data_IF_266563062807
#
_entry.id   IF_266563062807
#
_cell.length_a   1.000
_cell.length_b   1.000
_cell.length_c   1.000
_cell.angle_alpha   90.00
_cell.angle_beta   90.00
_cell.angle_gamma   90.00
#
_symmetry.space_group_name_H-M   'P 1'
#
loop_
_entity.id
_entity.type
_entity.pdbx_description
1 polymer ?
#
# COMPACT_ATOMS: atom_id res chain seq x y z
N UNK A 1 -15.21 16.90 -5.94
CA UNK A 1 -14.94 15.50 -5.72
C UNK A 1 -15.24 15.39 -3.47
N UNK A 2 -15.91 14.39 -3.57
CA UNK A 2 -15.84 15.10 -1.72
C UNK A 2 -15.38 13.17 -1.28
N UNK A 3 -14.49 13.42 -0.66
CA UNK A 3 -14.02 12.33 0.08
C UNK A 3 -14.05 12.64 1.16
N UNK A 4 -14.83 12.01 1.86
CA UNK A 4 -15.17 11.54 3.44
C UNK A 4 -14.41 11.73 4.25
N UNK A 5 -12.97 10.91 4.45
CA UNK A 5 -12.06 11.22 5.57
C UNK A 5 -11.53 12.55 5.39
N UNK A 6 -11.49 13.25 4.23
CA UNK A 6 -10.79 14.48 3.94
C UNK A 6 -12.20 15.55 4.19
N UNK A 7 -13.12 15.27 4.23
CA UNK A 7 -14.37 16.14 4.98
C UNK A 7 -14.39 15.72 6.30
N UNK A 8 -14.37 15.21 6.98
CA UNK A 8 -14.63 15.19 8.16
C UNK A 8 -13.26 15.45 8.96
N UNK A 9 -11.89 15.65 8.28
CA UNK A 9 -10.85 15.47 8.61
C UNK A 9 -10.49 17.21 8.56
N UNK A 10 -11.38 18.05 7.73
CA UNK A 10 -10.96 19.46 7.48
C UNK A 10 -12.29 20.46 7.71
N UNK A 11 -13.40 19.48 7.98
CA UNK A 11 -14.66 20.19 8.26
C UNK A 11 -15.54 19.41 9.21
N UNK A 12 -15.12 18.41 9.68
CA UNK A 12 -15.98 17.85 11.24
C UNK A 12 -15.37 18.45 12.60
N UNK A 13 -16.34 18.27 13.38
CA UNK A 13 -16.08 18.31 14.61
C UNK A 13 -15.30 18.68 15.27
N UNK A 14 -13.97 17.72 15.05
CA UNK A 14 -12.29 17.66 15.42
C UNK A 14 -11.70 18.14 14.18
N UNK A 15 -12.20 19.08 13.52
CA UNK A 15 -11.32 19.57 12.03
C UNK A 15 -9.97 19.84 12.29
N UNK A 16 -8.85 19.27 11.68
CA UNK A 16 -7.65 20.13 11.56
C UNK A 16 -7.41 21.77 11.44
N UNK A 17 -6.90 22.41 12.44
CA UNK A 17 -6.74 23.90 12.03
C UNK A 17 -5.28 23.94 11.12
N UNK A 18 -5.06 24.96 9.86
CA UNK A 18 -3.47 24.98 9.79
C UNK A 18 -3.16 23.80 8.79
N UNK A 19 -1.95 23.81 8.72
CA UNK A 19 -1.01 22.66 8.09
C UNK A 19 -1.38 21.05 8.71
N UNK A 20 -1.95 20.12 7.84
CA UNK A 20 -1.70 19.33 8.29
C UNK A 20 -0.47 18.34 7.78
N UNK A 21 -0.46 17.79 8.97
CA UNK A 21 0.86 16.93 8.81
C UNK A 21 0.56 15.16 8.60
N UNK A 22 0.75 14.09 7.77
CA UNK A 22 0.82 13.24 7.67
C UNK A 22 2.25 12.53 7.78
N UNK A 23 2.30 11.54 8.57
CA UNK A 23 3.10 10.62 8.88
C UNK A 23 2.98 9.64 9.04
N UNK A 24 1.79 8.41 8.66
CA UNK A 24 1.86 6.83 8.53
C UNK A 24 1.96 7.00 7.10
N UNK A 25 1.81 7.56 5.97
CA UNK A 25 2.21 7.48 4.83
C UNK A 25 3.13 7.52 4.06
N UNK A 26 3.83 6.60 2.91
CA UNK A 26 4.74 7.23 2.33
C UNK A 26 4.35 8.24 1.34
N UNK A 27 5.19 9.30 1.19
CA UNK A 27 4.84 10.59 0.37
C UNK A 27 4.10 10.07 -0.91
N UNK A 28 4.82 9.18 -1.70
CA UNK A 28 4.59 9.00 -3.10
C UNK A 28 3.66 8.01 -3.14
N UNK A 29 2.98 7.49 -1.75
CA UNK A 29 1.11 6.76 -2.10
C UNK A 29 0.29 7.81 -1.88
N UNK A 30 0.45 9.23 -1.01
CA UNK A 30 -0.38 10.31 -0.85
C UNK A 30 -0.24 10.69 -2.29
N UNK A 31 0.70 11.24 -2.84
CA UNK A 31 0.47 11.52 -4.03
C UNK A 31 -0.08 11.36 -5.25
N UNK A 32 -0.18 9.74 -5.27
CA UNK A 32 -0.99 8.56 -6.23
C UNK A 32 -2.60 9.06 -5.64
N UNK A 33 -2.97 8.71 -4.45
CA UNK A 33 -4.24 9.45 -3.95
C UNK A 33 -4.70 10.51 -4.64
N UNK A 34 -3.76 11.45 -4.32
CA UNK A 34 -4.40 12.97 -4.52
C UNK A 34 -4.63 12.80 -6.25
N UNK A 35 -3.76 12.42 -6.93
CA UNK A 35 -3.42 12.08 -8.47
C UNK A 35 -4.58 11.33 -8.99
N UNK A 36 -5.71 10.12 -8.40
CA UNK A 36 -6.85 9.68 -8.52
C UNK A 36 -7.45 10.69 -8.42
N UNK A 37 -7.80 11.43 -7.00
CA UNK A 37 -8.93 12.15 -6.49
C UNK A 37 -8.94 13.77 -7.46
N UNK A 38 -7.89 13.90 -8.50
CA UNK A 38 -7.83 14.93 -9.48
C UNK A 38 -8.38 14.67 -10.49
N UNK A 39 -8.00 13.14 -11.15
CA UNK A 39 -7.90 12.93 -12.29
C UNK A 39 -8.85 11.91 -12.64
N UNK A 40 -9.58 10.94 -11.97
CA UNK A 40 -10.73 10.34 -11.73
C UNK A 40 -10.04 8.58 -12.66
N UNK A 41 -9.23 8.58 -12.50
CA UNK A 41 -8.19 7.82 -12.87
C UNK A 41 -6.91 6.79 -12.20
N UNK A 42 -6.93 5.46 -11.85
CA UNK A 42 -5.87 5.16 -11.30
C UNK A 42 -4.68 5.03 -12.52
N UNK A 43 -4.09 5.38 -12.60
CA UNK A 43 -2.54 5.33 -13.42
C UNK A 43 -1.21 5.10 -12.27
N UNK A 44 -0.93 3.70 -12.63
CA UNK A 44 -0.33 2.52 -12.12
C UNK A 44 0.92 2.21 -12.29
N UNK A 45 2.34 2.65 -12.21
CA UNK A 45 3.49 2.19 -13.16
C UNK A 45 4.30 1.00 -12.74
N UNK A 46 4.31 1.26 -11.26
CA UNK A 46 5.34 0.00 -10.57
C UNK A 46 4.66 -0.32 -9.92
N UNK A 47 5.23 -1.33 -8.60
CA UNK A 47 4.68 -2.09 -8.01
C UNK A 47 4.70 -0.88 -6.90
N UNK A 48 5.97 -0.15 -6.49
CA UNK A 48 5.87 0.06 -5.20
C UNK A 48 5.02 1.32 -5.45
N UNK A 49 4.81 1.97 -6.48
CA UNK A 49 3.67 3.35 -6.50
C UNK A 49 2.34 2.46 -6.21
N UNK A 50 2.21 1.51 -6.56
CA UNK A 50 0.86 0.83 -5.80
C UNK A 50 0.44 0.20 -4.90
N UNK A 51 2.03 -0.42 -4.22
CA UNK A 51 1.90 -0.63 -2.73
C UNK A 51 1.58 0.56 -1.65
N UNK A 52 1.99 2.01 -1.98
CA UNK A 52 1.98 3.01 -1.42
C UNK A 52 0.92 3.74 -1.88
N UNK A 53 0.49 3.88 -2.79
CA UNK A 53 -1.16 4.11 -3.57
C UNK A 53 -2.19 3.43 -2.86
N UNK A 54 -2.11 2.34 -2.28
CA UNK A 54 -3.23 1.32 -1.84
C UNK A 54 -3.00 1.58 -0.09
N UNK A 55 -2.12 1.71 -0.11
CA UNK A 55 -1.91 1.80 1.22
C UNK A 55 -2.36 2.78 1.69
N UNK A 56 -2.35 4.09 1.30
CA UNK A 56 -3.24 5.64 0.98
C UNK A 56 -4.47 5.25 0.77
N UNK A 57 -4.91 4.80 -0.13
CA UNK A 57 -6.46 4.76 -0.36
C UNK A 57 -7.24 4.30 0.64
N UNK A 58 -6.77 2.99 1.24
CA UNK A 58 -6.84 2.19 1.89
C UNK A 58 -7.42 2.83 3.45
N UNK A 59 -6.48 3.98 3.79
CA UNK A 59 -6.57 4.86 4.80
C UNK A 59 -7.68 5.88 4.70
N UNK A 60 -7.28 6.38 3.38
CA UNK A 60 -8.47 7.31 3.15
C UNK A 60 -10.07 7.00 2.41
N UNK A 61 -10.39 5.91 2.57
CA UNK A 61 -11.57 4.82 2.34
C UNK A 61 -12.07 5.28 0.77
N UNK A 62 -10.75 5.01 0.13
CA UNK A 62 -11.05 5.25 -1.59
C UNK A 62 -11.00 3.29 -2.43
N UNK A 63 -11.92 2.67 -2.25
CA UNK A 63 -12.10 1.30 -2.16
C UNK A 63 -11.86 1.25 -3.46
N UNK A 64 -12.04 1.84 -4.75
CA UNK A 64 -11.77 1.88 -6.19
C UNK A 64 -10.53 1.56 -6.81
N UNK A 65 -9.85 2.41 -5.69
CA UNK A 65 -8.57 2.69 -5.97
C UNK A 65 -7.45 1.48 -5.65
N UNK A 66 -8.00 1.70 -3.91
CA UNK A 66 -7.34 0.07 -3.70
C UNK A 66 -7.42 -1.29 -3.98
N UNK A 67 -8.95 -1.41 -4.89
CA UNK A 67 -8.93 -2.65 -5.41
C UNK A 67 -7.91 -2.44 -6.52
N UNK A 68 -8.06 -1.39 -7.52
CA UNK A 68 -7.05 -1.51 -9.09
C UNK A 68 -5.65 -1.62 -8.86
N UNK A 69 -5.11 -1.03 -7.32
CA UNK A 69 -3.89 -1.13 -6.90
C UNK A 69 -3.34 -2.57 -6.08
N UNK A 70 -4.08 -3.13 -5.68
CA UNK A 70 -4.10 -4.77 -5.46
C UNK A 70 -4.27 -5.56 -6.42
N UNK A 71 -5.46 -5.39 -7.46
CA UNK A 71 -5.15 -6.12 -8.72
C UNK A 71 -3.81 -5.98 -9.47
N UNK A 72 -3.35 -4.97 -9.69
CA UNK A 72 -1.70 -4.47 -10.34
C UNK A 72 -0.79 -5.17 -9.74
N UNK A 73 -0.93 -5.08 -8.25
CA UNK A 73 0.45 -5.96 -7.61
C UNK A 73 0.04 -7.38 -7.68
N UNK A 74 -1.12 -7.95 -7.42
CA UNK A 74 -1.37 -9.41 -8.23
C UNK A 74 -0.94 -9.84 -9.43
N UNK A 75 -1.18 -8.84 -10.48
CA UNK A 75 -0.24 -9.36 -11.76
C UNK A 75 0.78 -9.57 -11.91
N UNK A 76 1.79 -8.37 -11.07
CA UNK A 76 3.07 -8.21 -11.38
C UNK A 76 4.00 -8.15 -9.81
N UNK A 77 3.74 -8.85 -8.85
CA UNK A 77 4.40 -9.41 -7.77
C UNK A 77 5.66 -10.22 -8.20
N UNK A 78 6.96 -9.91 -7.72
CA UNK A 78 7.72 -11.04 -7.47
C UNK A 78 8.52 -10.85 -6.08
N UNK A 79 9.87 -12.19 -6.25
CA UNK A 79 10.39 -12.23 -4.83
C UNK A 79 11.01 -10.80 -4.06
N UNK A 80 11.58 -10.10 -5.58
CA UNK A 80 12.42 -8.69 -4.82
C UNK A 80 11.06 -7.41 -4.59
N UNK A 81 9.92 -7.57 -4.28
CA UNK A 81 8.79 -6.39 -4.31
C UNK A 81 8.13 -7.32 -3.00
N UNK A 82 8.14 -8.27 -2.68
CA UNK A 82 6.90 -9.13 -1.44
C UNK A 82 7.86 -8.73 -0.08
N UNK A 83 8.46 -8.16 -0.02
CA UNK A 83 8.59 -7.44 1.60
C UNK A 83 8.22 -6.41 1.75
N UNK A 84 8.36 -5.42 0.72
CA UNK A 84 7.71 -4.18 0.44
C UNK A 84 6.03 -4.19 0.47
N UNK A 85 5.56 -5.05 -0.52
CA UNK A 85 4.13 -5.24 -0.30
C UNK A 85 3.79 -5.69 1.26
N UNK A 86 4.24 -6.39 1.69
CA UNK A 86 3.61 -6.89 3.26
C UNK A 86 4.17 -5.91 4.39
N UNK A 87 5.26 -4.58 3.81
CA UNK A 87 5.34 -3.51 4.54
C UNK A 87 3.98 -2.65 4.53
N UNK A 88 3.31 -2.81 3.41
CA UNK A 88 2.13 -1.26 3.51
C UNK A 88 0.74 -2.26 3.20
N UNK A 89 0.72 -3.07 3.29
CA UNK A 89 -0.74 -4.48 3.06
C UNK A 89 -0.80 -4.72 4.73
N UNK A 90 0.36 -5.07 5.54
CA UNK A 90 0.06 -5.55 7.06
C UNK A 90 -0.88 -4.56 7.60
N UNK A 91 -0.66 -3.35 7.14
CA UNK A 91 -2.02 -2.62 7.75
C UNK A 91 -3.39 -3.07 7.22
N UNK A 92 -3.83 -3.62 6.62
CA UNK A 92 -5.00 -3.47 6.36
C UNK A 92 -5.53 -5.18 5.63
N UNK A 93 -6.38 -5.99 5.81
CA UNK A 93 -6.46 -7.07 5.40
C UNK A 93 -6.96 -7.32 4.01
N UNK A 94 -6.71 -8.30 3.61
CA UNK A 94 -7.09 -8.80 1.81
C UNK A 94 -6.82 -10.39 1.47
N UNK A 95 -7.27 -10.02 0.27
CA UNK A 95 -7.14 -11.54 -0.98
C UNK A 95 -5.71 -11.49 -1.45
N UNK A 96 -4.70 -10.60 -1.13
CA UNK A 96 -3.27 -10.67 -1.87
C UNK A 96 -2.74 -11.39 -0.91
N UNK A 97 -2.49 -11.89 0.59
CA UNK A 97 -1.70 -12.79 0.85
C UNK A 97 -1.77 -14.11 0.48
N UNK A 98 -2.79 -14.57 -0.32
CA UNK A 98 -2.63 -15.66 -1.25
C UNK A 98 -1.72 -15.67 -2.17
N UNK A 99 -1.56 -14.39 -3.02
CA UNK A 99 -0.54 -14.28 -4.17
C UNK A 99 0.91 -14.05 -3.64
N UNK A 100 0.56 -13.25 -2.18
CA UNK A 100 2.21 -13.16 -0.95
C UNK A 100 2.74 -14.52 -1.57
N UNK A 101 2.07 -15.19 -0.34
CA UNK A 101 2.08 -17.07 0.19
C UNK A 101 2.56 -17.70 -1.26
N UNK A 102 2.05 -17.88 -2.40
CA UNK A 102 2.89 -18.08 -3.48
C UNK A 102 4.04 -17.75 -4.17
N UNK A 103 4.20 -16.54 -4.04
CA UNK A 103 5.58 -15.81 -4.23
C UNK A 103 6.68 -16.93 -3.56
N UNK A 104 6.27 -16.59 -2.13
CA UNK A 104 6.85 -16.76 -0.95
C UNK A 104 7.55 -18.55 -1.28
N UNK A 105 6.83 -19.15 -1.44
CA UNK A 105 6.75 -20.55 -1.37
C UNK A 105 7.58 -20.86 -3.26
N UNK A 106 7.45 -20.31 -4.29
CA UNK A 106 7.89 -20.46 -5.45
C UNK A 106 9.61 -20.11 -5.21
N UNK A 107 9.91 -18.97 -4.86
CA UNK A 107 10.88 -18.33 -4.52
C UNK A 107 11.71 -17.59 -3.41
N UNK A 108 11.53 -18.36 -2.29
CA UNK A 108 11.94 -18.39 -1.04
C UNK A 108 13.80 -17.56 -0.91
N UNK A 109 14.66 -18.22 -1.70
CA UNK A 109 15.72 -17.40 -1.61
C UNK A 109 16.15 -16.20 -1.88
N UNK A 110 15.28 -16.16 -3.72
CA UNK A 110 15.18 -14.73 -4.02
C UNK A 110 14.63 -13.67 -2.85
N UNK A 111 13.34 -14.42 -2.29
CA UNK A 111 12.62 -13.14 -1.01
C UNK A 111 13.89 -12.78 0.17
N UNK A 112 14.03 -14.10 0.39
CA UNK A 112 15.68 -13.59 1.39
C UNK A 112 17.12 -13.14 1.17
N UNK A 113 17.19 -12.98 0.00
CA UNK A 113 18.19 -12.75 -0.64
C UNK A 113 18.13 -11.02 -1.03
N UNK A 114 16.56 -10.72 -1.53
CA UNK A 114 15.95 -9.60 -2.02
C UNK A 114 16.71 -8.09 -0.41
N UNK A 115 17.46 -7.22 -1.39
CA UNK A 115 17.15 -5.58 -0.51
C UNK A 115 16.01 -5.49 0.31
N UNK A 116 14.79 -5.60 -0.25
CA UNK A 116 13.35 -5.03 0.46
C UNK A 116 13.59 -5.93 2.00
N UNK A 117 13.84 -7.44 1.59
CA UNK A 117 13.71 -7.59 3.32
C UNK A 117 14.79 -7.62 4.12
N UNK A 118 15.96 -6.94 3.49
CA UNK A 118 17.02 -6.40 4.73
C UNK A 118 16.50 -5.39 5.32
N UNK A 119 15.64 -4.13 4.63
CA UNK A 119 15.17 -3.34 4.71
C UNK A 119 13.99 -3.20 5.53
N UNK A 120 12.83 -4.13 5.45
CA UNK A 120 11.70 -4.32 5.76
C UNK A 120 11.33 -4.19 7.30
N UNK A 121 10.18 -4.16 7.86
CA UNK A 121 9.33 -4.04 9.12
C UNK A 121 9.59 -5.48 9.85
N UNK A 122 10.33 -5.41 11.14
CA UNK A 122 10.21 -6.52 12.19
C UNK A 122 9.10 -7.94 11.77
N UNK A 123 8.01 -7.48 11.55
CA UNK A 123 6.48 -8.44 11.73
C UNK A 123 6.72 -8.81 10.19
N UNK A 124 7.50 -7.97 8.91
CA UNK A 124 7.51 -8.67 8.03
C UNK A 124 8.53 -9.31 7.78
N UNK A 125 9.59 -9.48 8.44
CA UNK A 125 10.77 -10.47 8.88
C UNK A 125 10.12 -12.09 9.57
N UNK A 126 9.44 -11.29 10.69
CA UNK A 126 8.48 -12.56 11.20
C UNK A 126 7.22 -13.04 10.17
N UNK A 127 6.40 -12.97 9.32
CA UNK A 127 5.89 -13.19 8.44
C UNK A 127 6.23 -13.79 6.90
N UNK A 128 7.59 -13.26 6.63
CA UNK A 128 8.66 -14.28 5.75
C UNK A 128 9.09 -15.48 6.18
N UNK A 129 9.15 -15.72 7.96
CA UNK A 129 10.56 -16.61 8.33
C UNK A 129 9.46 -17.82 9.05
N UNK A 130 8.17 -17.62 8.85
CA UNK A 130 7.24 -18.46 9.59
C UNK A 130 6.03 -19.29 8.44
N UNK A 131 6.24 -18.47 7.29
CA UNK A 131 5.19 -19.07 6.45
C UNK A 131 5.42 -20.73 5.43
#
# INVERSE_FOLDING_TARGET
MRNEAFGSMFYGPLAATGTVVIKDLHPDGFYGLLKHLYKGKPNISSIEEAAYTGAAARKYLVPELELACTLYIKAHMKAENVCLVLDCIMSGGGSIYEAINVVLRENPEAVLSSDAFNNCLEQTVHCVLHT
#
